data_IF_796901758353
#
_entry.id   IF_796901758353
#
_cell.length_a   1.000
_cell.length_b   1.000
_cell.length_c   1.000
_cell.angle_alpha   90.00
_cell.angle_beta   90.00
_cell.angle_gamma   90.00
#
_symmetry.space_group_name_H-M   'P 1'
#
loop_
_entity.id
_entity.type
_entity.pdbx_description
1 polymer ?
#
# COMPACT_ATOMS: atom_id res chain seq x y z
N UNK A 1 16.49 -14.71 -2.22
CA UNK A 1 15.53 -14.33 -1.30
C UNK A 1 16.28 -13.42 -0.01
N UNK A 2 17.52 -13.47 0.30
CA UNK A 2 18.28 -12.34 1.07
C UNK A 2 18.72 -11.49 0.65
N UNK A 3 18.74 -11.15 -0.43
CA UNK A 3 18.53 -9.57 -1.67
C UNK A 3 17.49 -8.76 -0.78
N UNK A 4 16.17 -9.42 -1.28
CA UNK A 4 15.01 -8.80 -0.48
C UNK A 4 14.94 -8.24 1.28
N UNK A 5 15.63 -9.18 1.96
CA UNK A 5 15.57 -8.77 3.19
C UNK A 5 16.54 -7.25 3.83
N UNK A 6 17.00 -6.99 3.13
CA UNK A 6 17.88 -5.63 3.07
C UNK A 6 17.31 -4.40 2.54
N UNK A 7 16.45 -4.04 1.70
CA UNK A 7 15.08 -3.49 0.93
C UNK A 7 14.16 -3.06 2.39
N UNK A 8 14.02 -4.17 3.49
CA UNK A 8 12.95 -3.91 4.70
C UNK A 8 13.05 -2.78 5.17
N UNK A 9 14.28 -2.68 5.54
CA UNK A 9 14.70 -1.43 6.36
C UNK A 9 14.85 -0.27 6.07
N UNK A 10 15.21 -0.18 4.30
CA UNK A 10 14.95 1.33 3.68
C UNK A 10 13.25 1.30 3.87
N UNK A 11 12.00 0.31 3.56
CA UNK A 11 10.82 0.17 3.37
C UNK A 11 10.63 0.94 4.76
N UNK A 12 11.29 0.43 5.99
CA UNK A 12 10.60 0.60 7.23
C UNK A 12 11.00 2.30 7.28
N UNK A 13 11.89 2.57 7.09
CA UNK A 13 12.52 3.97 7.22
C UNK A 13 11.48 5.14 6.49
N UNK A 14 11.27 4.62 4.99
CA UNK A 14 10.52 5.20 4.39
C UNK A 14 9.12 5.61 4.43
N UNK A 15 8.18 4.34 5.64
CA UNK A 15 6.79 4.18 5.64
C UNK A 15 7.01 5.21 7.39
N UNK A 16 8.22 5.03 8.17
CA UNK A 16 8.12 5.71 9.37
C UNK A 16 8.23 7.32 8.99
N UNK A 17 8.93 8.26 8.03
CA UNK A 17 9.14 8.75 7.86
C UNK A 17 7.73 9.63 7.15
N UNK A 18 7.51 8.91 6.27
CA UNK A 18 6.08 9.71 5.45
C UNK A 18 4.95 9.27 6.50
N UNK A 19 4.68 8.17 7.31
CA UNK A 19 3.51 8.50 8.40
C UNK A 19 3.67 9.68 9.45
N UNK A 20 5.26 10.07 9.60
CA UNK A 20 5.35 11.29 10.29
C UNK A 20 4.91 12.62 9.78
N UNK A 21 5.01 12.90 8.58
CA UNK A 21 4.82 13.63 7.56
C UNK A 21 3.60 14.02 7.33
N UNK A 22 3.03 12.85 6.97
CA UNK A 22 0.71 12.75 6.97
C UNK A 22 0.56 13.10 8.27
N UNK A 23 1.22 12.86 9.75
CA UNK A 23 0.57 13.07 11.05
C UNK A 23 0.92 14.56 10.94
N UNK A 24 1.71 15.88 10.12
CA UNK A 24 1.66 17.29 10.54
C UNK A 24 1.05 17.74 9.61
N UNK A 25 0.15 16.75 8.67
CA UNK A 25 -0.48 17.02 7.91
C UNK A 25 0.29 17.27 6.06
N UNK A 26 1.23 17.10 6.01
CA UNK A 26 1.68 17.06 4.87
C UNK A 26 2.01 15.61 3.98
N UNK A 27 0.65 15.55 3.21
CA UNK A 27 0.93 14.03 2.30
C UNK A 27 1.44 13.85 1.33
N UNK A 28 1.64 15.21 0.67
CA UNK A 28 2.19 15.58 -0.75
C UNK A 28 4.23 15.09 -0.79
N UNK A 29 4.45 15.35 -0.01
CA UNK A 29 5.92 15.08 0.32
C UNK A 29 6.28 13.61 -0.16
N UNK A 30 5.52 12.95 1.06
CA UNK A 30 5.47 11.42 0.97
C UNK A 30 5.40 10.78 -0.52
N UNK A 31 4.42 11.04 -1.33
CA UNK A 31 4.19 11.35 -2.46
C UNK A 31 5.11 11.15 -3.61
N UNK A 32 5.92 12.43 -3.74
CA UNK A 32 6.81 12.38 -4.50
C UNK A 32 8.09 11.92 -4.40
N UNK A 33 8.44 11.29 -3.40
CA UNK A 33 9.58 10.47 -2.91
C UNK A 33 9.06 9.06 -3.42
N UNK A 34 7.55 9.04 -3.55
CA UNK A 34 7.59 7.50 -4.15
C UNK A 34 7.42 7.40 -5.29
N UNK A 35 6.86 8.98 -6.23
CA UNK A 35 7.15 8.78 -7.59
C UNK A 35 8.21 8.94 -8.37
N UNK A 36 9.65 9.16 -7.56
CA UNK A 36 10.87 9.81 -7.70
C UNK A 36 11.39 7.98 -7.78
N UNK A 37 10.71 7.38 -6.57
CA UNK A 37 11.58 5.83 -6.47
C UNK A 37 10.50 5.11 -7.82
N UNK A 38 9.86 5.37 -7.77
CA UNK A 38 9.12 4.35 -9.05
C UNK A 38 9.52 4.44 -10.31
N UNK A 39 9.92 5.96 -10.72
CA UNK A 39 10.47 6.05 -12.08
C UNK A 39 11.96 5.70 -12.21
N UNK A 40 12.60 5.94 -10.75
CA UNK A 40 14.13 5.17 -10.27
C UNK A 40 14.28 4.03 -10.64
N UNK A 41 13.20 3.10 -9.94
CA UNK A 41 13.30 1.64 -10.24
C UNK A 41 13.16 0.86 -11.22
N UNK A 42 11.66 1.71 -12.44
CA UNK A 42 11.74 1.59 -13.86
C UNK A 42 12.97 1.47 -14.94
N UNK A 43 13.93 3.06 -14.13
CA UNK A 43 15.35 2.78 -15.41
C UNK A 43 16.22 2.22 -14.72
N UNK A 44 16.23 1.63 -13.56
CA UNK A 44 17.56 0.62 -13.22
C UNK A 44 16.95 -0.49 -13.55
N UNK A 45 15.96 -0.48 -13.47
CA UNK A 45 15.44 -2.32 -14.03
C UNK A 45 15.78 -2.46 -15.47
N UNK A 46 15.49 -1.45 -15.95
CA UNK A 46 15.84 -1.07 -17.53
C UNK A 46 18.07 -1.28 -17.81
N UNK A 47 18.15 -0.76 -17.60
CA UNK A 47 19.33 -0.51 -17.15
C UNK A 47 20.21 -1.85 -16.62
N UNK A 48 19.93 -2.56 -16.10
CA UNK A 48 20.45 -3.72 -15.15
C UNK A 48 20.24 -4.97 -15.71
N UNK A 49 19.05 -4.96 -16.25
CA UNK A 49 18.49 -6.32 -17.35
C UNK A 49 18.48 -5.71 -18.45
N UNK A 50 18.29 -5.32 -19.55
CA UNK A 50 18.56 -4.72 -20.62
C UNK A 50 20.27 -4.25 -21.15
N UNK A 51 21.13 -3.81 -20.34
CA UNK A 51 22.19 -3.23 -20.43
C UNK A 51 23.36 -4.30 -20.30
N UNK A 52 23.06 -5.00 -18.82
CA UNK A 52 23.80 -5.48 -17.51
C UNK A 52 23.94 -7.09 -17.81
N UNK A 53 22.90 -7.22 -18.59
CA UNK A 53 22.09 -8.80 -18.68
C UNK A 53 22.05 -9.50 -17.31
N UNK A 54 22.24 -8.54 -16.10
CA UNK A 54 21.56 -9.41 -15.00
C UNK A 54 20.39 -10.10 -14.76
N UNK A 55 19.24 -10.14 -14.96
CA UNK A 55 18.14 -10.27 -15.01
C UNK A 55 17.54 -10.50 -13.76
N UNK A 56 17.13 -11.46 -12.98
CA UNK A 56 16.64 -11.45 -11.31
C UNK A 56 16.96 -10.89 -10.76
N UNK A 57 18.46 -10.97 -10.56
CA UNK A 57 19.44 -10.15 -9.30
C UNK A 57 19.54 -8.76 -9.85
N UNK A 58 19.66 -7.92 -10.95
CA UNK A 58 19.34 -6.81 -10.99
C UNK A 58 18.05 -6.53 -10.93
N UNK A 59 17.25 -6.55 -10.98
CA UNK A 59 15.59 -6.37 -10.62
C UNK A 59 15.54 -6.22 -9.34
N UNK A 60 16.19 -7.11 -8.46
CA UNK A 60 16.45 -7.37 -7.05
C UNK A 60 17.05 -6.01 -6.32
N UNK A 61 18.63 -5.37 -7.08
CA UNK A 61 19.04 -4.31 -6.48
C UNK A 61 18.82 -3.39 -6.95
N UNK A 62 18.05 -3.06 -8.44
CA UNK A 62 17.41 -1.73 -8.52
C UNK A 62 16.28 -1.34 -7.30
N UNK A 63 15.33 -2.29 -6.95
CA UNK A 63 14.31 -2.27 -5.88
C UNK A 63 15.25 -1.93 -4.63
N UNK A 64 15.72 -2.20 -4.60
CA UNK A 64 16.94 -2.06 -3.40
C UNK A 64 17.21 -0.29 -3.06
N UNK A 65 18.22 -0.29 -4.70
CA UNK A 65 18.68 1.16 -4.66
C UNK A 65 17.30 2.25 -4.92
N UNK A 66 16.37 1.84 -5.30
CA UNK A 66 14.97 3.09 -5.32
C UNK A 66 14.31 3.23 -3.97
N UNK A 67 14.40 2.39 -3.40
CA UNK A 67 13.94 2.21 -1.89
C UNK A 67 14.80 3.04 -1.02
N UNK A 68 16.30 3.04 -1.27
CA UNK A 68 17.30 3.29 -0.39
C UNK A 68 17.18 4.84 -0.47
N UNK A 69 17.06 5.36 -2.14
CA UNK A 69 16.99 6.82 -2.33
C UNK A 69 16.15 7.26 -2.02
N UNK A 70 15.06 6.97 -1.72
CA UNK A 70 13.28 7.10 -1.39
C UNK A 70 13.40 7.32 0.21
N UNK A 71 13.79 6.74 0.56
CA UNK A 71 14.12 6.21 2.17
C UNK A 71 15.45 7.48 2.59
N UNK A 72 16.32 7.67 2.55
CA UNK A 72 17.67 9.09 2.39
C UNK A 72 16.75 10.33 2.01
N UNK A 73 16.04 10.57 0.91
CA UNK A 73 15.35 11.60 0.41
C UNK A 73 14.40 12.05 1.26
N UNK A 74 13.19 11.17 1.90
CA UNK A 74 12.19 12.13 2.77
C UNK A 74 12.92 11.92 4.37
N UNK A 75 14.11 11.16 4.83
CA UNK A 75 14.29 11.61 6.03
C UNK A 75 15.32 12.73 5.61
N UNK A 76 16.26 12.79 4.46
CA UNK A 76 16.86 14.49 4.45
C UNK A 76 15.90 15.08 4.16
N UNK A 77 14.78 15.42 3.48
CA UNK A 77 13.67 16.25 3.81
C UNK A 77 13.19 16.74 4.69
N UNK A 78 12.81 15.47 6.11
CA UNK A 78 12.26 15.60 7.12
C UNK A 78 13.06 16.45 7.95
N UNK A 79 14.49 16.21 8.05
CA UNK A 79 15.57 16.90 8.84
C UNK A 79 15.86 18.53 8.44
N UNK A 80 15.41 18.40 6.95
CA UNK A 80 15.89 20.17 6.74
C UNK A 80 14.63 20.73 6.70
N UNK A 81 13.55 20.19 6.51
CA UNK A 81 12.34 21.54 6.26
C UNK A 81 11.13 21.11 7.68
N UNK A 82 11.23 20.18 8.01
CA UNK A 82 10.40 19.85 9.44
C UNK A 82 11.42 20.02 10.81
N UNK A 83 11.96 21.24 11.28
CA UNK A 83 12.50 21.21 12.23
C UNK A 83 12.05 20.63 13.47
N UNK A 84 10.52 20.84 13.86
CA UNK A 84 9.51 20.00 14.65
C UNK A 84 9.86 18.89 15.01
N UNK A 85 10.45 17.96 13.53
CA UNK A 85 10.70 16.34 13.94
C UNK A 85 12.22 16.09 13.87
N UNK A 86 13.12 17.34 13.98
CA UNK A 86 14.44 16.67 14.42
C UNK A 86 14.07 16.01 16.15
N UNK A 87 14.71 14.87 16.14
CA UNK A 87 15.24 14.32 16.91
C UNK A 87 16.43 14.89 17.76
N UNK A 88 16.15 15.57 18.86
CA UNK A 88 17.62 16.15 19.66
C UNK A 88 17.86 14.59 20.83
N UNK A 89 18.89 15.36 21.50
CA UNK A 89 19.16 14.27 22.44
C UNK A 89 18.55 14.10 23.66
N UNK A 90 17.95 15.31 23.86
CA UNK A 90 16.85 15.22 24.88
C UNK A 90 15.53 14.75 24.65
N UNK A 91 15.06 14.19 23.49
CA UNK A 91 13.99 13.40 23.78
C UNK A 91 13.67 12.23 23.43
N UNK A 92 15.28 11.60 23.56
CA UNK A 92 15.33 10.15 23.76
C UNK A 92 15.05 10.11 24.88
N UNK A 93 13.71 10.28 25.70
CA UNK A 93 12.95 9.84 26.84
C UNK A 93 12.24 8.40 26.72
N UNK A 94 12.56 7.61 27.63
CA UNK A 94 12.06 6.83 27.23
C UNK A 94 10.06 6.78 28.29
N UNK A 95 9.16 6.84 27.47
CA UNK A 95 7.79 7.15 27.58
C UNK A 95 7.07 5.89 27.84
N UNK A 96 6.37 5.42 28.68
CA UNK A 96 5.98 3.52 29.12
C UNK A 96 4.59 3.82 28.57
N UNK A 97 3.98 5.11 29.35
CA UNK A 97 2.63 5.69 28.43
C UNK A 97 2.24 5.50 27.57
N UNK A 98 3.18 6.27 26.16
CA UNK A 98 2.90 6.62 24.61
C UNK A 98 3.79 5.24 24.01
N UNK A 99 4.74 3.94 25.06
CA UNK A 99 4.87 3.06 24.55
C UNK A 99 3.65 1.78 24.39
N UNK A 100 2.93 2.03 25.17
CA UNK A 100 2.09 1.08 25.80
C UNK A 100 0.50 1.44 24.49
N UNK A 101 0.45 3.25 24.24
CA UNK A 101 -0.46 2.92 23.61
C UNK A 101 -0.05 2.65 22.28
N UNK A 102 1.03 3.19 21.50
CA UNK A 102 1.32 2.64 20.32
C UNK A 102 1.61 1.02 20.29
N UNK A 103 1.79 -0.07 21.08
CA UNK A 103 2.02 -0.79 21.30
C UNK A 103 0.21 -1.56 20.90
N UNK A 104 -0.45 -0.62 22.09
CA UNK A 104 -1.62 -1.83 21.84
C UNK A 104 -2.51 -1.16 20.65
N UNK A 105 -2.17 -0.27 20.06
CA UNK A 105 -2.92 0.40 18.56
C UNK A 105 -2.03 -0.57 17.24
N UNK A 106 -0.35 -0.93 17.19
CA UNK A 106 0.44 -1.94 16.32
C UNK A 106 -0.34 -3.19 16.54
N UNK A 107 -0.23 -3.86 17.99
CA UNK A 107 -0.76 -5.05 18.13
C UNK A 107 -2.22 -5.53 17.88
N UNK A 108 -3.35 -4.61 17.58
CA UNK A 108 -4.33 -4.26 17.40
C UNK A 108 -4.66 -4.68 15.66
N UNK A 109 -3.49 -3.40 14.73
CA UNK A 109 -3.40 -3.95 13.59
C UNK A 109 -2.65 -4.80 13.19
N UNK A 110 -1.91 -5.30 13.77
CA UNK A 110 -1.24 -6.58 13.33
C UNK A 110 -1.97 -7.96 13.29
N UNK A 111 -2.97 -7.66 14.38
CA UNK A 111 -3.80 -8.88 14.47
C UNK A 111 -5.11 -8.88 13.68
N UNK A 112 -5.62 -7.71 13.31
CA UNK A 112 -6.36 -7.76 11.99
C UNK A 112 -5.83 -7.99 10.77
N UNK A 113 -4.69 -7.42 9.89
CA UNK A 113 -3.94 -7.90 8.92
C UNK A 113 -3.51 -9.45 9.38
N UNK A 114 -3.11 -9.73 10.07
CA UNK A 114 -2.81 -11.53 10.02
C UNK A 114 -3.99 -12.07 9.72
N UNK A 115 -5.22 -11.88 10.42
CA UNK A 115 -6.47 -12.57 10.53
C UNK A 115 -7.03 -12.24 8.77
N UNK A 116 -7.20 -10.93 8.07
CA UNK A 116 -6.97 -10.93 6.52
C UNK A 116 -6.07 -11.75 6.17
N UNK A 117 -5.30 -11.70 5.97
CA UNK A 117 -4.27 -12.13 5.48
C UNK A 117 -4.54 -14.35 5.35
N UNK A 118 -4.69 -14.56 6.67
CA UNK A 118 -5.19 -16.29 6.93
C UNK A 118 -6.36 -16.34 6.10
N UNK A 119 -7.08 -15.11 6.11
CA UNK A 119 -8.63 -15.16 5.52
C UNK A 119 -8.66 -15.51 3.37
N UNK A 120 -7.56 -14.91 3.44
CA UNK A 120 -6.65 -15.04 2.01
C UNK A 120 -6.16 -16.27 1.58
N UNK A 121 -5.62 -16.68 2.49
CA UNK A 121 -4.65 -17.93 2.03
C UNK A 121 -5.81 -19.06 1.92
N UNK A 122 -6.46 -19.01 2.99
CA UNK A 122 -7.42 -20.32 3.37
C UNK A 122 -8.71 -20.62 1.70
N UNK A 123 -8.86 -19.13 1.22
CA UNK A 123 -9.66 -19.30 0.04
C UNK A 123 -8.71 -19.58 -0.91
N UNK A 124 -7.47 -19.03 -1.11
CA UNK A 124 -6.95 -19.61 -2.03
C UNK A 124 -5.88 -20.96 -1.93
N UNK A 125 -6.16 -21.33 -1.01
CA UNK A 125 -5.53 -22.90 -0.32
C UNK A 125 -7.27 -23.90 -1.07
N UNK A 126 -8.69 -23.70 -1.08
CA UNK A 126 -9.48 -23.66 -1.46
C UNK A 126 -9.71 -23.78 -2.52
N UNK A 127 -9.43 -22.55 -3.25
CA UNK A 127 -9.26 -22.51 -5.22
C UNK A 127 -8.39 -23.63 -5.74
N UNK A 128 -7.23 -23.54 -5.11
CA UNK A 128 -6.10 -24.58 -5.25
C UNK A 128 -6.90 -26.06 -5.81
N UNK A 129 -7.58 -26.96 -5.16
CA UNK A 129 -8.29 -27.98 -4.95
C UNK A 129 -9.38 -27.68 -6.51
N UNK A 130 -9.59 -26.92 -6.63
CA UNK A 130 -10.73 -26.97 -7.71
C UNK A 130 -10.10 -27.23 -9.44
N UNK A 131 -8.34 -27.15 -9.25
CA UNK A 131 -7.76 -27.33 -10.31
C UNK A 131 -7.12 -25.82 -10.78
N UNK A 132 -6.05 -26.33 -11.76
CA UNK A 132 -4.80 -25.03 -12.63
C UNK A 132 -6.15 -23.85 -12.95
N UNK A 133 -6.90 -24.29 -13.99
CA UNK A 133 -8.09 -23.78 -14.75
C UNK A 133 -8.98 -22.64 -13.52
N UNK A 134 -9.46 -23.36 -12.42
CA UNK A 134 -9.84 -22.34 -11.99
C UNK A 134 -9.23 -21.15 -10.83
N UNK A 135 -7.91 -22.03 -10.56
CA UNK A 135 -6.80 -20.99 -9.91
C UNK A 135 -6.31 -19.24 -11.33
N UNK A 136 -6.23 -20.00 -12.11
CA UNK A 136 -5.64 -18.93 -13.31
C UNK A 136 -7.04 -17.76 -13.29
N UNK A 137 -8.12 -18.17 -13.37
CA UNK A 137 -9.01 -17.13 -13.43
C UNK A 137 -9.06 -16.88 -11.91
N UNK A 138 -9.02 -17.31 -11.26
CA UNK A 138 -9.19 -16.62 -9.41
C UNK A 138 -8.36 -15.54 -9.58
N UNK A 139 -6.72 -16.18 -10.11
CA UNK A 139 -5.57 -15.02 -10.09
C UNK A 139 -6.17 -13.69 -10.92
N UNK A 140 -6.37 -13.94 -12.21
CA UNK A 140 -6.60 -12.33 -12.54
C UNK A 140 -7.71 -12.25 -11.54
N UNK A 141 -8.93 -12.43 -11.43
CA UNK A 141 -10.04 -11.80 -10.87
C UNK A 141 -9.34 -10.77 -9.33
N UNK A 142 -8.36 -11.65 -8.75
CA UNK A 142 -8.14 -11.41 -7.84
C UNK A 142 -6.53 -9.87 -7.89
N UNK A 143 -6.04 -9.84 -9.47
CA UNK A 143 -5.60 -8.55 -10.09
C UNK A 143 -6.90 -7.49 -10.08
N UNK A 144 -7.72 -7.97 -10.80
CA UNK A 144 -8.58 -6.99 -11.28
C UNK A 144 -9.16 -5.86 -9.82
N UNK A 145 -10.04 -7.18 -8.99
CA UNK A 145 -10.09 -6.66 -7.11
C UNK A 145 -9.31 -5.83 -6.90
N UNK A 146 -7.60 -6.26 -7.03
CA UNK A 146 -7.03 -5.23 -5.85
C UNK A 146 -6.68 -3.81 -6.79
N UNK A 147 -6.63 -3.46 -8.04
CA UNK A 147 -7.21 -2.59 -8.79
C UNK A 147 -8.08 -1.41 -8.03
N UNK A 148 -9.30 -2.07 -7.74
CA UNK A 148 -10.37 -1.65 -7.13
C UNK A 148 -10.40 -1.07 -5.61
N UNK A 149 -9.94 -2.24 -5.17
CA UNK A 149 -9.85 -2.29 -3.77
C UNK A 149 -8.29 -1.34 -3.06
N UNK A 150 -7.07 -0.90 -3.65
CA UNK A 150 -6.29 -0.17 -3.59
C UNK A 150 -6.55 1.20 -3.14
N UNK A 151 -7.41 1.83 -4.10
CA UNK A 151 -8.31 3.26 -3.32
C UNK A 151 -8.89 3.38 -2.37
N UNK A 152 -9.50 2.10 -2.24
CA UNK A 152 -10.73 2.32 -0.93
C UNK A 152 -9.93 2.66 0.69
N UNK A 153 -8.38 1.74 -0.16
CA UNK A 153 -7.85 1.61 1.61
C UNK A 153 -7.05 2.66 2.12
N UNK A 154 -6.49 3.51 0.61
CA UNK A 154 -5.58 4.37 0.77
C UNK A 154 -6.93 5.59 1.22
N UNK A 155 -7.71 5.70 0.79
CA UNK A 155 -8.71 6.90 1.27
C UNK A 155 -8.93 6.18 3.10
N UNK A 156 -9.03 5.10 3.33
CA UNK A 156 -9.29 4.91 4.65
C UNK A 156 -8.17 5.20 5.80
N UNK A 157 -6.82 5.24 4.81
CA UNK A 157 -5.45 5.46 5.71
C UNK A 157 -5.68 7.18 5.80
N UNK A 158 -5.86 7.41 5.15
CA UNK A 158 -5.99 9.06 5.04
C UNK A 158 -7.06 9.68 5.60
N UNK A 159 -8.33 8.89 5.66
CA UNK A 159 -9.49 9.49 6.69
C UNK A 159 -8.94 8.91 7.97
N UNK A 160 -8.42 7.99 8.11
CA UNK A 160 -7.57 7.25 10.09
C UNK A 160 -6.83 8.75 10.52
N UNK A 161 -6.02 9.63 9.12
CA UNK A 161 -4.85 10.46 9.75
C UNK A 161 -5.74 11.50 9.89
N UNK A 162 -7.01 11.61 9.26
CA UNK A 162 -8.07 12.99 9.42
C UNK A 162 -8.38 12.79 10.73
N UNK A 163 -9.24 12.16 11.56
CA UNK A 163 -9.60 11.35 12.41
C UNK A 163 -8.91 12.01 13.30
N UNK A 164 -7.75 11.23 13.32
CA UNK A 164 -6.31 10.97 14.59
C UNK A 164 -6.45 12.66 15.03
N UNK A 165 -6.12 13.77 13.54
CA UNK A 165 -5.54 15.20 14.15
C UNK A 165 -6.78 15.54 14.61
N UNK A 166 -7.83 15.49 14.00
CA UNK A 166 -9.26 16.44 14.58
C UNK A 166 -9.60 15.88 16.10
N UNK A 167 -9.16 14.45 16.31
CA UNK A 167 -9.53 14.22 17.92
C UNK A 167 -8.33 14.73 18.78
N UNK A 168 -6.69 14.77 18.45
CA UNK A 168 -6.44 15.86 19.45
C UNK A 168 -6.42 17.41 19.55
N UNK A 169 -6.94 17.64 18.19
CA UNK A 169 -7.72 19.21 18.08
C UNK A 169 -8.83 19.57 19.12
N UNK A 170 -9.37 18.05 19.56
CA UNK A 170 -10.58 18.32 20.34
C UNK A 170 -11.99 18.94 19.49
N UNK A 171 -11.65 18.50 17.83
CA UNK A 171 -12.86 19.19 16.99
C UNK A 171 -13.99 17.99 16.64
N UNK A 172 -14.28 17.66 17.85
CA UNK A 172 -15.58 16.40 17.83
C UNK A 172 -16.41 16.98 16.37
N UNK A 173 -17.10 17.87 15.97
CA UNK A 173 -18.15 18.23 15.43
C UNK A 173 -17.43 17.89 14.16
N UNK A 174 -16.25 18.12 13.61
CA UNK A 174 -15.66 18.20 12.08
C UNK A 174 -15.16 16.51 12.36
N UNK A 175 -15.50 16.02 13.27
CA UNK A 175 -15.19 14.33 12.92
C UNK A 175 -16.59 13.95 12.46
N UNK A 176 -17.69 14.03 12.67
CA UNK A 176 -19.00 13.63 12.32
C UNK A 176 -19.46 14.32 11.07
N UNK A 177 -19.46 15.59 10.69
CA UNK A 177 -19.47 15.90 9.57
C UNK A 177 -18.43 15.29 8.48
N UNK A 178 -16.99 14.92 8.73
CA UNK A 178 -16.26 14.38 8.48
C UNK A 178 -16.71 12.43 8.00
N UNK A 179 -16.90 11.72 9.14
CA UNK A 179 -17.33 10.88 9.06
C UNK A 179 -18.71 10.48 7.96
N UNK A 180 -19.31 11.56 8.02
CA UNK A 180 -20.87 11.72 6.83
C UNK A 180 -20.33 11.68 5.53
N UNK A 181 -18.87 12.69 5.49
CA UNK A 181 -19.20 12.70 4.12
C UNK A 181 -18.14 11.42 3.47
N UNK A 182 -17.15 11.28 4.64
CA UNK A 182 -16.54 9.86 4.26
C UNK A 182 -17.48 8.75 3.38
N UNK A 183 -18.63 8.35 4.37
CA UNK A 183 -19.41 7.39 3.97
C UNK A 183 -19.99 7.55 2.98
N UNK A 184 -20.55 8.94 2.47
CA UNK A 184 -21.45 9.22 1.12
C UNK A 184 -20.44 8.81 0.19
N UNK A 185 -18.76 9.36 0.03
CA UNK A 185 -17.93 9.21 -0.82
C UNK A 185 -17.70 7.65 -0.77
N UNK A 186 -17.18 6.98 -0.21
CA UNK A 186 -17.09 5.81 0.06
C UNK A 186 -18.94 4.63 -0.75
N UNK A 187 -19.43 5.34 -0.40
CA UNK A 187 -20.91 4.34 -1.30
C UNK A 187 -20.98 4.78 -2.24
N UNK A 188 -20.86 5.96 -2.91
CA UNK A 188 -20.76 6.19 -4.14
C UNK A 188 -19.85 5.69 -5.10
N UNK A 189 -18.17 6.03 -4.71
CA UNK A 189 -17.11 5.38 -5.14
C UNK A 189 -17.57 3.81 -5.31
N UNK A 190 -17.73 2.63 -4.54
CA UNK A 190 -17.91 1.33 -4.00
C UNK A 190 -18.85 0.99 -5.50
N UNK A 191 -20.27 2.05 -5.42
CA UNK A 191 -20.96 1.56 -6.47
C UNK A 191 -20.54 1.90 -7.93
N UNK A 192 -19.91 2.92 -8.41
CA UNK A 192 -19.12 3.21 -9.23
C UNK A 192 -18.54 2.36 -9.86
N UNK A 193 -17.70 1.45 -9.17
CA UNK A 193 -16.40 0.73 -9.17
C UNK A 193 -17.04 -0.55 -9.69
N UNK A 194 -18.11 -0.99 -8.54
CA UNK A 194 -19.05 -1.98 -8.94
C UNK A 194 -19.74 -2.16 -10.32
N UNK A 195 -20.16 -1.26 -10.58
CA UNK A 195 -21.16 -0.88 -12.46
C UNK A 195 -19.68 -0.86 -13.05
N UNK A 196 -18.63 0.00 -12.61
CA UNK A 196 -17.55 -0.30 -14.46
C UNK A 196 -16.97 -1.91 -14.22
N UNK A 197 -16.96 -2.39 -12.88
CA UNK A 197 -16.25 -3.95 -12.65
C UNK A 197 -17.22 -4.53 -13.53
N UNK A 198 -18.43 -4.40 -13.65
CA UNK A 198 -19.91 -5.65 -13.80
C UNK A 198 -19.54 -4.74 -15.36
N UNK A 199 -19.96 -4.25 -15.82
CA UNK A 199 -19.75 -3.18 -17.21
C UNK A 199 -18.58 -4.12 -17.91
N UNK A 200 -17.63 -3.78 -17.51
CA UNK A 200 -16.06 -4.60 -18.48
C UNK A 200 -15.88 -5.64 -18.01
N UNK A 201 -16.01 -6.61 -16.88
CA UNK A 201 -16.06 -7.54 -16.81
C UNK A 201 -14.87 -8.54 -17.55
N UNK A 202 -15.26 -8.43 -18.94
CA UNK A 202 -14.87 -9.37 -20.18
C UNK A 202 -13.90 -8.54 -20.66
N UNK A 203 -13.28 -7.57 -21.04
CA UNK A 203 -12.19 -6.40 -21.06
C UNK A 203 -11.80 -6.52 -19.85
N UNK A 204 -11.36 -6.14 -19.21
CA UNK A 204 -10.55 -6.71 -17.70
C UNK A 204 -9.80 -7.92 -17.79
N UNK A 205 -10.97 -9.16 -17.91
CA UNK A 205 -10.02 -10.18 -17.79
C UNK A 205 -9.15 -10.10 -19.02
N UNK A 206 -9.45 -9.75 -20.08
CA UNK A 206 -8.85 -10.12 -21.53
C UNK A 206 -7.32 -9.43 -21.15
N UNK A 207 -7.06 -8.57 -20.36
CA UNK A 207 -5.73 -8.11 -19.80
C UNK A 207 -5.03 -9.06 -19.36
N UNK A 208 -5.58 -9.88 -18.71
CA UNK A 208 -4.84 -10.94 -17.60
C UNK A 208 -4.67 -12.34 -18.07
N UNK A 209 -6.00 -13.01 -19.48
CA UNK A 209 -6.28 -14.24 -19.30
C UNK A 209 -6.04 -13.98 -20.94
N UNK A 210 -5.25 -14.61 -21.86
CA UNK A 210 -5.05 -14.92 -23.42
C UNK A 210 -6.37 -15.05 -23.86
N UNK A 211 -6.71 -14.18 -25.10
CA UNK A 211 -8.16 -14.58 -25.80
C UNK A 211 -8.50 -15.96 -26.78
N UNK A 212 -7.83 -16.88 -26.48
CA UNK A 212 -7.52 -18.32 -26.81
C UNK A 212 -8.21 -18.93 -25.92
N UNK A 213 -8.30 -18.74 -24.17
CA UNK A 213 -8.70 -19.55 -23.42
C UNK A 213 -10.11 -19.00 -22.67
N UNK A 214 -10.58 -19.62 -23.59
CA UNK A 214 -12.43 -19.18 -23.50
C UNK A 214 -13.01 -19.39 -22.28
N UNK A 215 -12.49 -21.06 -22.00
CA UNK A 215 -12.78 -21.64 -20.49
C UNK A 215 -12.19 -21.01 -19.19
N UNK A 216 -11.53 -20.05 -19.13
CA UNK A 216 -10.80 -19.18 -18.43
C UNK A 216 -11.20 -18.34 -18.31
N UNK A 217 -11.47 -17.63 -19.35
CA UNK A 217 -12.57 -16.45 -19.29
C UNK A 217 -14.24 -16.54 -19.18
N UNK A 218 -14.47 -17.87 -19.76
CA UNK A 218 -15.96 -18.53 -18.98
C UNK A 218 -16.22 -18.62 -17.07
N UNK A 219 -15.16 -18.83 -16.63
CA UNK A 219 -15.29 -19.29 -15.27
C UNK A 219 -14.79 -17.87 -14.37
N UNK A 220 -14.22 -16.96 -14.85
CA UNK A 220 -13.62 -15.86 -14.29
C UNK A 220 -15.02 -14.70 -14.64
N UNK A 221 -15.68 -15.02 -15.28
CA UNK A 221 -16.69 -14.15 -16.01
C UNK A 221 -18.00 -14.37 -14.65
N UNK A 222 -18.71 -15.72 -14.67
CA UNK A 222 -19.69 -16.26 -14.16
C UNK A 222 -19.32 -16.22 -12.74
#
# INVERSE_FOLDING_TARGET
MLFRSWGIGFTFIYNFYAALLRAIGNAVTPLYFLAISVVLNIGLDLFFILLLDWGIKGAAIATIIAQGVSALGIMGYTYAKCPELRLHRNDLHFDRHCLKEITSFSTLTCIQQSVMNLGILMVQGLVNSFGSMVMAAFAAAIKIDSFAYMPVQEFGNAFSTFIAQNFGAKKYERIRKGVKSALITTIVFSLFISVLVFLFAKPFMLIFVAPHETEILNVGIG
#
